data_IF_579407687163
#
_entry.id   IF_579407687163
#
_cell.length_a   1.000
_cell.length_b   1.000
_cell.length_c   1.000
_cell.angle_alpha   90.00
_cell.angle_beta   90.00
_cell.angle_gamma   90.00
#
_symmetry.space_group_name_H-M   'P 1'
#
loop_
_entity.id
_entity.type
_entity.pdbx_description
1 polymer ?
#
# COMPACT_ATOMS: atom_id res chain seq x y z
N UNK A 1 -1.41 -5.89 -1.26
CA UNK A 1 -2.38 -4.82 -2.26
C UNK A 1 -1.19 -4.24 -3.41
N UNK A 2 0.11 -4.17 -3.16
CA UNK A 2 0.79 -3.38 -3.88
C UNK A 2 1.18 -4.13 -4.60
N UNK A 3 1.72 -5.60 -4.88
CA UNK A 3 1.90 -6.52 -6.09
C UNK A 3 0.72 -6.37 -6.48
N UNK A 4 -0.50 -6.72 -6.56
CA UNK A 4 -1.22 -6.60 -7.12
C UNK A 4 -1.69 -5.47 -8.18
N UNK A 5 -1.76 -4.29 -7.34
CA UNK A 5 -1.45 -2.94 -8.35
C UNK A 5 -0.51 -2.84 -9.10
N UNK A 6 0.81 -3.42 -8.62
CA UNK A 6 2.13 -3.31 -9.74
C UNK A 6 1.98 -4.57 -11.06
N UNK A 7 1.05 -5.49 -10.73
CA UNK A 7 1.11 -6.61 -11.48
C UNK A 7 -0.10 -6.22 -12.97
N UNK A 8 -1.13 -4.88 -11.91
CA UNK A 8 -1.98 -4.42 -13.29
C UNK A 8 -1.37 -3.39 -13.92
N UNK A 9 -0.44 -2.95 -13.48
CA UNK A 9 -0.22 -1.64 -13.95
C UNK A 9 0.91 -2.58 -15.21
N UNK A 10 2.04 -3.15 -14.58
CA UNK A 10 3.01 -3.93 -15.70
C UNK A 10 2.37 -4.44 -17.04
N UNK A 11 1.06 -5.26 -16.81
CA UNK A 11 0.42 -6.10 -17.48
C UNK A 11 -0.17 -4.64 -19.10
N UNK A 12 -0.87 -3.75 -17.86
CA UNK A 12 -1.30 -2.88 -18.78
C UNK A 12 -0.43 -2.24 -19.66
N UNK A 13 0.94 -1.80 -19.21
CA UNK A 13 1.77 -1.24 -19.77
C UNK A 13 2.45 -2.19 -21.28
N UNK A 14 2.32 -2.99 -21.11
CA UNK A 14 2.49 -4.11 -21.99
C UNK A 14 1.69 -4.56 -23.36
N UNK A 15 0.47 -4.13 -22.69
CA UNK A 15 -0.84 -4.57 -23.69
C UNK A 15 -1.39 -3.25 -23.92
N UNK A 16 -0.48 -1.64 -23.86
CA UNK A 16 -0.77 -0.51 -24.50
C UNK A 16 -2.36 -0.17 -23.62
N UNK A 17 -2.98 -0.29 -22.81
CA UNK A 17 -4.09 -0.21 -22.33
C UNK A 17 -3.74 0.73 -21.21
N UNK A 18 -2.44 0.64 -20.40
CA UNK A 18 -1.88 1.88 -19.93
C UNK A 18 -1.19 2.80 -20.53
N UNK A 19 -0.64 3.93 -20.82
CA UNK A 19 -0.25 4.77 -21.61
C UNK A 19 0.29 5.64 -20.08
N UNK A 20 1.25 6.75 -20.23
CA UNK A 20 1.94 8.10 -20.19
C UNK A 20 0.53 9.21 -20.07
N UNK A 21 -0.40 9.22 -20.80
CA UNK A 21 -1.33 9.76 -20.71
C UNK A 21 -2.53 9.32 -19.36
N UNK A 22 -2.67 8.13 -19.47
CA UNK A 22 -4.13 8.02 -18.50
C UNK A 22 -3.17 7.29 -16.98
N UNK A 23 -1.93 7.25 -16.87
CA UNK A 23 -1.38 6.98 -15.99
C UNK A 23 -1.81 7.35 -14.28
N UNK A 24 -2.04 9.00 -14.75
CA UNK A 24 -2.87 9.78 -13.08
C UNK A 24 -3.73 9.00 -13.23
N UNK A 25 -4.35 8.94 -13.93
CA UNK A 25 -6.20 8.75 -13.94
C UNK A 25 -6.11 6.84 -13.43
N UNK A 26 -5.07 6.09 -13.39
CA UNK A 26 -5.14 4.94 -13.16
C UNK A 26 -4.63 5.06 -11.66
N UNK A 27 -3.57 5.51 -11.06
CA UNK A 27 -2.79 6.12 -10.26
C UNK A 27 -3.92 6.05 -9.21
N UNK A 28 -5.03 7.02 -9.48
CA UNK A 28 -5.96 7.75 -8.65
C UNK A 28 -7.15 6.16 -8.35
N UNK A 29 -6.98 5.52 -9.08
CA UNK A 29 -8.22 4.72 -9.62
C UNK A 29 -7.61 3.32 -8.50
N UNK A 30 -6.49 3.71 -8.41
CA UNK A 30 -5.38 2.00 -7.71
C UNK A 30 -5.25 2.45 -6.22
N UNK A 31 -5.10 3.82 -5.80
CA UNK A 31 -5.50 4.38 -4.51
C UNK A 31 -6.66 4.43 -3.80
N UNK A 32 -7.66 4.67 -4.82
CA UNK A 32 -9.01 4.38 -4.63
C UNK A 32 -9.62 3.20 -3.84
N UNK A 33 -9.03 2.10 -4.70
CA UNK A 33 -9.30 1.04 -4.38
C UNK A 33 -8.74 0.25 -3.24
N UNK A 34 -7.58 0.33 -3.48
CA UNK A 34 -6.60 -0.06 -1.62
C UNK A 34 -6.79 1.05 -0.66
N UNK A 35 -7.37 2.26 -0.59
CA UNK A 35 -7.80 2.63 -0.05
C UNK A 35 -9.04 2.10 0.83
N UNK A 36 -10.50 1.49 0.11
CA UNK A 36 -11.28 0.59 0.02
C UNK A 36 -10.95 -0.34 1.13
N UNK A 37 -10.07 -1.69 0.50
CA UNK A 37 -9.85 -2.29 1.04
C UNK A 37 -9.26 -2.63 2.28
N UNK A 38 -8.32 -1.26 2.79
CA UNK A 38 -8.28 -1.22 3.79
C UNK A 38 -8.35 -0.58 4.79
N UNK A 39 -9.52 0.16 4.57
CA UNK A 39 -10.46 0.27 5.44
C UNK A 39 -11.09 -0.39 5.83
N UNK A 40 -11.90 -1.32 4.73
CA UNK A 40 -12.22 -2.91 5.37
C UNK A 40 -11.64 -4.05 6.00
N UNK A 41 -10.13 -3.69 5.73
CA UNK A 41 -9.52 -4.74 6.58
C UNK A 41 -8.97 -4.09 7.92
N UNK A 42 -9.02 -2.54 8.08
CA UNK A 42 -8.47 -2.26 9.06
C UNK A 42 -9.43 -2.24 10.04
N UNK A 43 -10.56 -1.76 9.78
CA UNK A 43 -12.14 -1.90 10.69
C UNK A 43 -12.40 -3.51 11.05
N UNK A 44 -12.68 -4.48 10.37
CA UNK A 44 -12.07 -6.27 10.66
C UNK A 44 -11.12 -6.35 12.10
N UNK A 45 -9.75 -5.22 11.84
CA UNK A 45 -8.40 -5.79 12.00
C UNK A 45 -8.75 -5.11 13.58
N UNK A 46 -9.61 -3.53 13.73
CA UNK A 46 -9.89 -2.78 14.99
C UNK A 46 -10.75 -4.29 15.67
N UNK A 47 -11.76 -4.12 15.39
CA UNK A 47 -12.98 -4.91 16.17
C UNK A 47 -12.86 -6.30 16.50
N UNK A 48 -11.52 -6.90 15.85
CA UNK A 48 -11.18 -8.40 16.50
C UNK A 48 -10.20 -8.25 17.20
N UNK A 49 -9.49 -7.02 17.27
CA UNK A 49 -8.35 -6.47 18.42
C UNK A 49 -9.08 -6.13 19.64
N UNK A 50 -10.26 -4.93 19.53
CA UNK A 50 -10.54 -4.92 20.30
C UNK A 50 -11.93 -5.93 21.27
N UNK A 51 -12.50 -6.21 20.83
CA UNK A 51 -14.00 -7.21 21.30
C UNK A 51 -13.30 -8.49 21.39
N UNK A 52 -12.47 -8.72 20.51
CA UNK A 52 -12.12 -10.37 20.65
C UNK A 52 -11.32 -10.54 21.34
N UNK A 53 -10.13 -9.78 21.39
CA UNK A 53 -8.57 -10.67 21.57
C UNK A 53 -8.19 -9.60 23.12
N UNK A 54 -9.47 -9.20 23.81
CA UNK A 54 -9.11 -8.10 24.87
C UNK A 54 -8.06 -7.43 25.18
N UNK A 55 -7.21 -6.63 23.59
CA UNK A 55 -6.35 -5.67 23.37
C UNK A 55 -7.10 -4.53 24.03
N UNK A 56 -6.01 -3.20 24.32
CA UNK A 56 -6.25 -1.82 24.59
C UNK A 56 -7.00 -1.48 23.22
N UNK A 57 -7.72 -0.32 23.60
CA UNK A 57 -8.02 0.75 22.44
C UNK A 57 -6.95 1.18 21.82
N UNK A 58 -6.30 1.60 22.75
CA UNK A 58 -4.47 2.68 21.71
C UNK A 58 -4.05 1.18 21.38
N UNK A 59 -3.76 0.29 21.65
CA UNK A 59 -3.48 -1.05 20.62
C UNK A 59 -4.13 -1.34 20.01
N UNK A 60 -5.54 -1.15 19.43
CA UNK A 60 -6.23 -1.71 18.36
C UNK A 60 -6.07 -0.18 17.31
N UNK A 61 -6.41 0.64 17.90
CA UNK A 61 -5.77 1.90 17.25
C UNK A 61 -4.44 1.97 16.31
N UNK A 62 -3.55 1.70 17.20
CA UNK A 62 -2.45 2.07 16.26
C UNK A 62 -2.20 0.91 15.18
N UNK A 63 -2.38 -0.34 15.38
CA UNK A 63 -2.04 -2.02 14.45
C UNK A 63 -3.45 -1.03 13.48
N UNK A 64 -4.70 -0.36 13.31
CA UNK A 64 -5.81 -0.08 12.51
C UNK A 64 -5.00 0.48 11.49
N UNK A 65 -4.34 1.85 12.12
CA UNK A 65 -3.95 3.15 11.19
C UNK A 65 -2.99 2.61 10.83
N UNK A 66 -1.74 1.90 11.30
CA UNK A 66 -0.63 1.44 10.75
C UNK A 66 -1.24 0.59 9.54
N UNK A 67 -1.73 -0.06 9.59
CA UNK A 67 -2.15 -1.41 8.70
C UNK A 67 -2.80 -0.49 7.43
N UNK A 68 -3.94 0.35 7.57
CA UNK A 68 -4.34 1.53 6.59
C UNK A 68 -3.11 2.43 5.78
N UNK A 69 -2.42 3.08 6.46
CA UNK A 69 -1.36 4.08 5.90
C UNK A 69 -0.31 2.78 5.28
N UNK A 70 -0.24 1.45 5.68
CA UNK A 70 0.51 1.02 4.86
C UNK A 70 -0.03 0.40 3.67
N UNK A 71 -1.21 -0.01 3.68
CA UNK A 71 -1.65 -0.04 2.67
C UNK A 71 -2.11 1.00 1.45
N UNK A 72 -1.95 1.89 1.57
CA UNK A 72 -2.27 3.31 0.89
C UNK A 72 -1.05 3.37 0.38
N UNK A 73 0.39 3.40 0.84
CA UNK A 73 1.16 3.75 0.34
C UNK A 73 2.21 2.29 -0.44
N UNK A 74 1.58 1.14 -0.04
CA UNK A 74 2.05 0.22 -1.01
C UNK A 74 1.12 0.18 -2.21
N UNK A 75 -0.28 0.21 -2.82
CA UNK A 75 -0.94 0.93 -3.63
C UNK A 75 -0.07 1.92 -4.37
N UNK A 76 0.42 3.11 -3.60
CA UNK A 76 0.70 4.08 -4.53
C UNK A 76 2.36 3.62 -5.24
N UNK A 77 2.71 3.13 -4.20
CA UNK A 77 4.31 2.46 -4.94
C UNK A 77 4.14 1.16 -5.88
N UNK A 78 3.03 0.45 -5.59
CA UNK A 78 3.17 -0.38 -6.51
C UNK A 78 2.54 -0.26 -7.88
N UNK A 79 1.94 1.13 -7.84
CA UNK A 79 1.33 1.30 -8.96
C UNK A 79 2.97 2.64 -9.63
N UNK A 80 2.93 3.32 -8.77
CA UNK A 80 4.12 4.41 -9.42
C UNK A 80 5.05 3.76 -9.85
N UNK A 81 6.17 3.00 -9.31
CA UNK A 81 7.23 2.52 -9.61
C UNK A 81 7.46 1.78 -10.74
N UNK A 82 6.16 0.82 -11.28
CA UNK A 82 6.33 0.22 -12.86
C UNK A 82 6.26 1.66 -14.05
N UNK A 83 5.28 2.61 -14.01
CA UNK A 83 5.00 4.03 -14.11
C UNK A 83 6.26 4.59 -14.35
N UNK A 84 7.51 4.96 -13.53
CA UNK A 84 8.55 5.50 -13.06
C UNK A 84 9.30 5.21 -13.86
N UNK A 85 9.03 3.39 -13.62
CA UNK A 85 10.49 2.67 -14.59
C UNK A 85 10.04 2.93 -16.56
N UNK A 86 8.89 2.91 -16.72
CA UNK A 86 8.44 2.70 -18.10
C UNK A 86 8.80 4.28 -18.75
N UNK A 87 8.57 5.33 -17.97
CA UNK A 87 9.04 6.74 -18.33
C UNK A 87 10.72 6.65 -18.74
N UNK A 88 11.31 6.19 -17.87
CA UNK A 88 12.85 6.36 -17.62
C UNK A 88 13.41 5.21 -18.81
N UNK A 89 12.59 4.57 -19.61
CA UNK A 89 12.90 3.39 -20.71
C UNK A 89 13.44 2.50 -19.79
N UNK A 90 12.98 1.93 -19.03
CA UNK A 90 13.50 0.82 -17.99
C UNK A 90 12.33 -0.30 -18.35
N UNK A 91 13.09 -1.09 -18.87
CA UNK A 91 11.50 -2.65 -18.68
C UNK A 91 10.74 -2.54 -17.62
N UNK A 92 9.35 -2.13 -17.42
CA UNK A 92 8.42 -2.79 -16.25
C UNK A 92 8.67 -3.70 -15.79
N UNK A 93 9.10 -4.81 -16.44
CA UNK A 93 9.08 -6.21 -16.13
C UNK A 93 10.42 -6.33 -15.05
N UNK A 94 10.75 -5.49 -15.26
CA UNK A 94 12.46 -5.57 -14.33
C UNK A 94 12.20 -5.08 -12.81
N UNK A 95 10.47 -4.33 -12.39
CA UNK A 95 9.98 -4.37 -11.78
C UNK A 95 8.77 -5.31 -11.24
N UNK A 96 9.76 -6.27 -11.16
CA UNK A 96 8.87 -7.84 -10.55
C UNK A 96 8.64 -8.16 -9.55
N UNK A 97 7.69 -8.91 -9.32
CA UNK A 97 7.24 -8.74 -7.80
C UNK A 97 8.13 -9.40 -6.75
N UNK A 98 9.12 -9.82 -6.56
CA UNK A 98 10.40 -9.99 -6.15
C UNK A 98 11.11 -8.69 -5.64
N UNK A 99 10.95 -7.83 -6.51
CA UNK A 99 11.68 -6.45 -6.39
C UNK A 99 10.66 -5.75 -5.87
N UNK A 100 9.16 -5.40 -5.85
CA UNK A 100 8.25 -4.71 -4.88
C UNK A 100 7.98 -5.17 -4.20
N UNK A 101 7.90 -6.67 -3.81
CA UNK A 101 7.64 -6.39 -2.25
C UNK A 101 8.91 -6.73 -1.66
N UNK A 102 9.72 -6.81 -1.75
CA UNK A 102 11.07 -6.74 -1.07
C UNK A 102 11.31 -5.17 -0.58
N UNK A 103 10.73 -4.02 -1.67
CA UNK A 103 10.74 -2.49 -1.67
C UNK A 103 9.18 -2.00 -0.36
N UNK A 104 8.65 -2.82 -0.74
CA UNK A 104 7.43 -2.54 0.09
C UNK A 104 7.31 -3.34 1.30
N UNK A 105 8.28 -4.24 1.58
CA UNK A 105 8.44 -5.11 3.07
C UNK A 105 9.50 -4.17 3.64
N UNK A 106 10.40 -3.33 3.05
CA UNK A 106 11.07 -2.04 4.16
C UNK A 106 10.22 -1.42 4.35
N UNK A 107 9.57 -0.53 3.37
CA UNK A 107 9.14 0.64 3.93
C UNK A 107 7.87 0.16 4.91
N UNK A 108 7.58 -0.83 4.39
CA UNK A 108 6.02 -1.09 5.42
C UNK A 108 6.21 -1.14 6.80
N UNK A 109 7.58 -1.68 6.91
CA UNK A 109 8.05 -1.69 8.66
C UNK A 109 8.58 -0.33 8.78
N UNK A 110 9.14 0.39 8.22
CA UNK A 110 9.42 1.55 8.66
C UNK A 110 8.18 2.53 8.83
N UNK A 111 7.13 2.48 7.86
CA UNK A 111 5.70 2.89 8.36
C UNK A 111 5.14 2.36 9.54
N UNK A 112 5.36 1.21 9.52
CA UNK A 112 4.68 0.68 11.06
C UNK A 112 5.49 1.24 12.11
N UNK A 113 6.83 1.15 12.73
CA UNK A 113 7.24 1.59 13.54
C UNK A 113 7.28 3.02 13.84
N UNK A 114 7.19 3.97 12.78
CA UNK A 114 6.94 5.43 12.54
C UNK A 114 5.15 5.73 13.31
N UNK A 115 4.98 5.03 12.68
CA UNK A 115 2.92 5.21 13.15
C UNK A 115 3.38 4.65 14.74
N UNK A 116 3.80 3.77 15.11
CA UNK A 116 3.77 3.02 16.25
C UNK A 116 4.22 4.29 17.17
N UNK A 117 6.03 4.75 16.73
CA UNK A 117 5.82 5.57 17.78
C UNK A 117 5.42 6.74 18.45
N UNK A 118 4.43 7.43 17.03
CA UNK A 118 4.20 8.53 16.96
C UNK A 118 2.84 8.38 17.34
N UNK A 119 1.88 7.58 17.70
CA UNK A 119 0.85 7.45 18.95
C UNK A 119 1.11 6.93 19.78
N UNK A 120 2.22 6.31 20.10
CA UNK A 120 2.63 6.16 21.33
C UNK A 120 3.17 7.30 22.02
N UNK A 121 3.73 7.97 21.72
CA UNK A 121 4.08 9.73 22.11
C UNK A 121 3.51 10.44 22.38
N UNK A 122 1.92 10.08 21.58
CA UNK A 122 0.94 11.60 21.57
C UNK A 122 -0.01 10.70 22.94
N UNK A 123 -0.03 9.69 22.74
CA UNK A 123 -1.50 9.19 23.58
C UNK A 123 -0.74 8.40 25.24
N UNK A 124 0.67 8.67 25.17
CA UNK A 124 1.07 8.40 26.86
C UNK A 124 1.85 9.91 26.88
#
# INVERSE_FOLDING_TARGET
>A
VGNQSSAIIVRGLATGTVTLKNSFSILFREIVVGLSIGLVIALFLFLTNHYLSDYSLVFSVIVSVALLSNIIVATFLGTALPLIFNRFNIDPAVASAPFISSALDVIGQVIYFSITLFVLQTLI
#
